data_IF_579919829689
#
_entry.id   IF_579919829689
#
_cell.length_a   1.000
_cell.length_b   1.000
_cell.length_c   1.000
_cell.angle_alpha   90.00
_cell.angle_beta   90.00
_cell.angle_gamma   90.00
#
_symmetry.space_group_name_H-M   'P 1'
#
loop_
_entity.id
_entity.type
_entity.pdbx_description
1 polymer ?
#
# COMPACT_ATOMS: atom_id res chain seq x y z
N UNK A 1 2.32 8.19 -8.66
CA UNK A 1 1.36 7.76 -10.04
C UNK A 1 -0.20 8.10 -10.16
N UNK A 2 -0.53 9.21 -9.72
CA UNK A 2 -2.00 9.14 -9.81
C UNK A 2 -2.80 9.20 -10.77
N UNK A 3 -2.35 9.45 -12.27
CA UNK A 3 -3.39 9.47 -12.92
C UNK A 3 -3.72 8.00 -13.61
N UNK A 4 -2.83 7.24 -13.98
CA UNK A 4 -3.00 5.77 -14.74
C UNK A 4 -3.99 4.36 -14.60
N UNK A 5 -4.38 5.22 -13.01
CA UNK A 5 -5.53 4.27 -12.53
C UNK A 5 -6.97 5.05 -12.81
N UNK A 6 -7.14 6.06 -12.96
CA UNK A 6 -8.67 6.85 -13.56
C UNK A 6 -8.60 6.48 -14.65
N UNK A 7 -7.36 6.85 -15.71
CA UNK A 7 -7.43 6.13 -17.01
C UNK A 7 -7.50 5.04 -17.55
N UNK A 8 -7.10 4.28 -16.63
CA UNK A 8 -7.71 2.75 -16.80
C UNK A 8 -8.96 2.32 -16.26
N UNK A 9 -9.72 2.96 -15.44
CA UNK A 9 -10.94 3.00 -14.95
C UNK A 9 -11.81 3.33 -16.05
N UNK A 10 -11.40 4.88 -16.77
CA UNK A 10 -11.93 5.45 -17.50
C UNK A 10 -12.01 4.52 -19.05
N UNK A 11 -11.04 4.11 -19.52
CA UNK A 11 -10.84 3.54 -20.48
C UNK A 11 -11.48 2.05 -21.17
N UNK A 12 -11.27 1.28 -19.86
CA UNK A 12 -11.75 -0.46 -19.74
C UNK A 12 -13.42 -0.07 -19.61
N UNK A 13 -13.84 0.88 -18.45
CA UNK A 13 -15.58 0.74 -18.06
C UNK A 13 -16.22 1.98 -18.60
N UNK A 14 -15.61 2.40 -19.63
CA UNK A 14 -16.76 3.61 -20.10
C UNK A 14 -16.73 4.96 -19.07
N UNK A 15 -16.42 4.72 -17.95
CA UNK A 15 -16.66 5.33 -16.79
C UNK A 15 -16.48 7.31 -17.04
N UNK A 16 -17.07 7.93 -16.39
CA UNK A 16 -16.85 9.26 -16.67
C UNK A 16 -15.91 9.71 -15.47
N UNK A 17 -14.97 10.61 -15.94
CA UNK A 17 -14.07 11.26 -15.17
C UNK A 17 -14.21 11.25 -13.74
N UNK A 18 -15.50 12.18 -13.31
CA UNK A 18 -16.07 12.20 -12.08
C UNK A 18 -16.24 10.91 -11.11
N UNK A 19 -16.71 9.88 -11.75
CA UNK A 19 -17.30 8.48 -11.16
C UNK A 19 -15.35 7.80 -10.99
N UNK A 20 -14.70 7.70 -11.92
CA UNK A 20 -13.71 7.32 -11.66
C UNK A 20 -12.79 7.94 -10.64
N UNK A 21 -12.83 9.68 -10.91
CA UNK A 21 -12.15 10.51 -9.43
C UNK A 21 -13.04 9.69 -8.00
N UNK A 22 -13.74 9.55 -7.78
CA UNK A 22 -14.75 9.09 -6.71
C UNK A 22 -13.92 7.77 -5.89
N UNK A 23 -13.65 6.53 -7.49
CA UNK A 23 -12.91 5.38 -6.73
C UNK A 23 -11.49 5.56 -6.51
N UNK A 24 -10.89 6.13 -7.07
CA UNK A 24 -9.37 6.54 -6.61
C UNK A 24 -9.67 7.15 -5.43
N UNK A 25 -10.19 8.32 -4.77
CA UNK A 25 -10.24 8.93 -4.03
C UNK A 25 -10.79 7.73 -2.36
N UNK A 26 -11.62 7.54 -2.67
CA UNK A 26 -11.50 6.53 -2.17
C UNK A 26 -10.60 5.08 -1.45
N UNK A 27 -10.09 4.48 -2.48
CA UNK A 27 -8.93 4.22 -2.98
C UNK A 27 -7.50 4.33 -2.33
N UNK A 28 -7.47 5.70 -2.27
CA UNK A 28 -6.74 6.55 -1.99
C UNK A 28 -6.41 6.70 -0.42
N UNK A 29 -7.37 7.07 0.34
CA UNK A 29 -8.08 7.55 1.33
C UNK A 29 -7.85 6.03 2.15
N UNK A 30 -8.42 4.35 1.75
CA UNK A 30 -8.33 3.17 2.14
C UNK A 30 -6.63 3.19 2.20
N UNK A 31 -6.17 3.34 1.16
CA UNK A 31 -4.42 2.68 1.62
C UNK A 31 -3.81 3.51 3.07
N UNK A 32 -3.74 4.74 2.99
CA UNK A 32 -3.49 6.09 4.50
C UNK A 32 -3.48 5.06 5.44
N UNK A 33 -5.10 4.82 5.19
CA UNK A 33 -5.98 4.50 6.60
C UNK A 33 -5.73 2.89 7.14
N UNK A 34 -5.58 2.21 6.28
CA UNK A 34 -4.65 0.85 6.13
C UNK A 34 -3.75 0.78 6.24
N UNK A 35 -2.77 1.85 6.14
CA UNK A 35 -1.23 2.38 6.32
C UNK A 35 -0.91 2.18 7.96
N UNK A 36 -1.72 3.37 8.23
CA UNK A 36 -2.00 3.87 10.03
C UNK A 36 -1.83 2.16 10.84
N UNK A 37 -3.25 1.22 10.34
CA UNK A 37 -3.93 0.23 10.91
C UNK A 37 -2.48 -0.92 10.27
N UNK A 38 -1.77 -1.34 9.19
CA UNK A 38 -0.31 -1.80 9.19
C UNK A 38 0.92 -1.60 9.86
N UNK A 39 1.05 -0.44 10.47
CA UNK A 39 2.03 0.20 11.52
C UNK A 39 1.51 -0.39 12.76
N UNK A 40 0.65 -0.01 13.08
CA UNK A 40 0.05 -0.72 14.79
C UNK A 40 0.35 -2.42 14.73
N UNK A 41 -0.32 -3.15 13.63
CA UNK A 41 0.02 -4.35 14.01
C UNK A 41 1.64 -5.23 13.58
N UNK A 42 2.13 -4.25 12.72
CA UNK A 42 3.84 -4.45 12.68
C UNK A 42 4.78 -4.16 14.22
N UNK A 43 4.62 -3.17 15.01
CA UNK A 43 4.51 -2.43 16.18
C UNK A 43 4.12 -3.67 17.43
N UNK A 44 3.07 -4.19 17.05
CA UNK A 44 2.37 -5.41 18.48
C UNK A 44 2.95 -6.87 17.76
N UNK A 45 3.57 -6.77 16.90
CA UNK A 45 3.75 -8.26 16.11
C UNK A 45 5.26 -8.31 16.12
N UNK A 46 6.04 -7.25 16.64
CA UNK A 46 7.70 -7.17 16.82
C UNK A 46 8.11 -7.81 15.42
N UNK A 47 7.63 -8.08 14.52
CA UNK A 47 8.10 -8.97 13.24
C UNK A 47 8.00 -8.25 12.13
N UNK A 48 8.20 -6.76 12.38
CA UNK A 48 8.47 -5.83 10.70
C UNK A 48 9.22 -6.45 9.39
N UNK A 49 9.85 -7.41 8.89
CA UNK A 49 10.48 -8.32 8.26
C UNK A 49 9.25 -8.70 7.85
N UNK A 50 8.44 -9.74 8.39
CA UNK A 50 7.57 -10.72 7.93
C UNK A 50 6.17 -9.78 7.50
N UNK A 51 5.86 -9.03 8.32
CA UNK A 51 4.76 -7.58 7.94
C UNK A 51 4.91 -7.48 6.17
N UNK A 52 6.25 -7.05 6.26
CA UNK A 52 6.40 -6.74 4.81
C UNK A 52 6.36 -7.70 3.95
N UNK A 53 6.89 -8.57 4.27
CA UNK A 53 6.82 -9.57 3.09
C UNK A 53 5.34 -9.94 3.06
N UNK A 54 4.48 -10.37 3.70
CA UNK A 54 3.32 -10.70 4.01
C UNK A 54 2.21 -9.05 3.01
N UNK A 55 2.89 -8.05 3.15
CA UNK A 55 1.95 -7.22 2.16
C UNK A 55 2.63 -7.09 0.63
N UNK A 56 3.63 -7.50 0.44
CA UNK A 56 4.11 -7.90 -0.96
C UNK A 56 3.35 -9.11 -1.76
N UNK A 57 3.26 -10.13 -0.90
CA UNK A 57 2.67 -11.11 -1.17
C UNK A 57 0.41 -10.95 -1.44
N UNK A 58 0.54 -10.48 -0.93
CA UNK A 58 -0.92 -9.61 -1.03
C UNK A 58 -0.79 -8.84 -1.89
N UNK A 59 0.21 -7.60 -2.02
CA UNK A 59 -0.15 -7.12 -3.11
C UNK A 59 0.36 -7.76 -5.06
N UNK A 60 0.99 -8.93 -4.79
CA UNK A 60 1.06 -9.62 -5.51
C UNK A 60 0.01 -10.72 -6.59
N UNK A 61 -0.82 -11.01 -5.49
CA UNK A 61 -2.28 -11.60 -5.49
C UNK A 61 -3.29 -10.36 -6.34
N UNK A 62 -3.29 -9.22 -5.84
CA UNK A 62 -4.01 -8.09 -6.36
C UNK A 62 -3.80 -8.22 -7.40
N UNK A 63 -2.41 -7.92 -7.78
CA UNK A 63 -1.94 -7.80 -9.25
C UNK A 63 -2.70 -8.73 -10.19
N UNK A 64 -2.48 -10.06 -10.13
CA UNK A 64 -2.50 -11.35 -10.82
C UNK A 64 -4.27 -11.03 -11.32
N UNK A 65 -5.25 -10.77 -10.08
CA UNK A 65 -6.34 -10.49 -9.99
C UNK A 65 -6.45 -9.19 -11.28
N UNK A 66 -6.31 -8.19 -11.00
CA UNK A 66 -6.16 -7.28 -12.34
C UNK A 66 -5.65 -7.69 -13.55
N UNK A 67 -4.96 -8.50 -13.64
CA UNK A 67 -4.10 -9.02 -15.07
C UNK A 67 -5.08 -9.86 -15.31
N UNK A 68 -6.29 -10.94 -15.01
CA UNK A 68 -7.19 -10.92 -15.90
C UNK A 68 -8.15 -10.05 -16.47
N UNK A 69 -8.24 -9.93 -17.96
CA UNK A 69 -9.05 -9.38 -18.68
C UNK A 69 -10.57 -9.76 -19.08
N UNK A 70 -11.29 -8.93 -18.64
CA UNK A 70 -13.04 -9.24 -18.73
C UNK A 70 -13.99 -9.52 -16.91
N UNK A 71 -13.24 -8.88 -16.34
CA UNK A 71 -14.11 -9.20 -14.91
C UNK A 71 -14.73 -7.83 -14.74
N UNK A 72 -16.01 -7.80 -13.84
CA UNK A 72 -16.72 -6.83 -13.75
C UNK A 72 -16.26 -5.18 -12.78
N UNK A 73 -16.87 -4.67 -12.45
CA UNK A 73 -16.33 -3.40 -11.93
C UNK A 73 -15.64 -3.75 -10.40
N UNK A 74 -17.18 -4.28 -10.25
CA UNK A 74 -16.91 -4.50 -8.36
C UNK A 74 -15.65 -5.92 -8.52
N UNK A 75 -15.20 -6.55 -9.28
CA UNK A 75 -14.04 -7.44 -9.01
C UNK A 75 -12.73 -6.53 -8.83
N UNK A 76 -12.48 -5.47 -9.56
CA UNK A 76 -11.90 -4.94 -9.98
C UNK A 76 -11.74 -3.89 -8.94
N UNK A 77 -12.46 -3.14 -8.37
CA UNK A 77 -12.42 -2.72 -7.20
C UNK A 77 -12.13 -3.35 -5.90
N UNK A 78 -12.06 -4.86 -5.94
CA UNK A 78 -12.56 -5.56 -4.38
C UNK A 78 -10.77 -5.92 -4.71
N UNK A 79 -10.24 -5.65 -6.31
CA UNK A 79 -8.96 -6.50 -6.17
C UNK A 79 -7.74 -5.07 -5.80
N UNK A 80 -8.79 -3.79 -6.16
CA UNK A 80 -8.21 -2.51 -5.96
C UNK A 80 -8.06 -2.35 -4.26
N UNK A 81 -9.16 -2.88 -3.35
CA UNK A 81 -8.81 -3.00 -2.46
C UNK A 81 -8.13 -3.82 -1.90
N UNK A 82 -7.51 -5.20 -2.35
CA UNK A 82 -6.40 -6.00 -1.95
C UNK A 82 -4.89 -4.95 -2.35
N UNK A 83 -4.95 -4.65 -3.68
CA UNK A 83 -3.52 -3.85 -3.35
C UNK A 83 -3.67 -2.44 -2.63
N UNK A 84 -4.78 -1.95 -1.89
CA UNK A 84 -4.74 -0.81 -0.81
C UNK A 84 -4.49 -1.45 0.22
N UNK A 85 -4.61 -2.83 0.61
CA UNK A 85 -4.56 -3.45 2.15
C UNK A 85 -3.00 -3.89 2.15
N UNK A 86 -2.48 -4.75 0.98
CA UNK A 86 -0.85 -5.16 0.61
C UNK A 86 -0.40 -3.91 0.83
N UNK A 87 -0.16 -2.31 -0.28
CA UNK A 87 0.67 -1.08 0.25
C UNK A 87 0.41 -0.58 1.49
N UNK A 88 -0.42 -0.73 2.03
CA UNK A 88 -0.66 -0.16 3.43
C UNK A 88 0.48 -1.01 4.46
N UNK A 89 0.27 -2.37 3.76
CA UNK A 89 1.43 -3.48 5.21
C UNK A 89 2.79 -3.05 5.17
N UNK A 90 2.85 -2.67 3.82
CA UNK A 90 4.32 -2.79 2.88
C UNK A 90 4.81 -1.38 3.18
N UNK A 91 3.98 -0.39 2.52
CA UNK A 91 4.14 1.18 2.31
C UNK A 91 4.94 1.61 3.64
N UNK A 92 3.80 1.40 4.51
CA UNK A 92 3.67 2.01 5.92
C UNK A 92 4.94 1.84 7.02
N UNK A 93 5.58 0.27 6.59
CA UNK A 93 6.54 -0.84 7.50
C UNK A 93 7.83 -0.18 7.20
N UNK A 94 8.22 -0.46 5.73
CA UNK A 94 9.08 0.00 5.06
C UNK A 94 9.81 1.16 5.78
N UNK A 95 8.97 2.20 5.81
CA UNK A 95 9.36 3.73 6.29
C UNK A 95 10.00 3.33 7.50
N UNK A 96 9.38 2.13 8.47
CA UNK A 96 9.89 2.41 9.91
C UNK A 96 11.26 1.61 10.05
N UNK A 97 11.09 0.50 9.34
CA UNK A 97 12.71 -0.22 9.08
C UNK A 97 14.01 1.07 8.28
N UNK A 98 13.73 1.46 7.50
CA UNK A 98 14.32 2.46 6.55
C UNK A 98 14.93 3.62 7.82
N UNK A 99 13.88 3.89 8.51
CA UNK A 99 13.90 5.24 9.66
C UNK A 99 14.97 4.55 10.36
N UNK A 100 14.96 3.51 11.28
CA UNK A 100 15.70 2.65 11.86
C UNK A 100 17.35 2.87 11.81
N UNK A 101 17.30 2.39 9.91
CA UNK A 101 18.90 3.11 9.16
C UNK A 101 19.16 3.89 9.34
N UNK A 102 18.62 5.25 9.86
CA UNK A 102 19.11 5.98 9.87
C UNK A 102 19.27 7.05 8.14
N UNK A 103 17.93 7.09 7.63
CA UNK A 103 18.24 7.72 7.21
C UNK A 103 16.57 8.65 5.99
N UNK A 104 15.78 9.34 7.27
CA UNK A 104 15.22 9.84 6.46
C UNK A 104 15.14 11.49 6.92
N UNK A 105 15.76 12.33 6.95
CA UNK A 105 16.31 14.01 7.08
C UNK A 105 15.90 13.69 8.82
N UNK A 106 16.98 13.86 9.51
CA UNK A 106 17.70 14.70 10.71
C UNK A 106 18.64 15.50 10.31
N UNK A 107 18.36 16.68 10.05
CA UNK A 107 19.17 18.06 10.18
C UNK A 107 19.43 18.34 11.67
N UNK A 108 19.35 17.10 12.75
CA UNK A 108 19.42 16.89 13.89
C UNK A 108 19.26 15.54 14.44
N UNK A 109 20.79 15.65 14.96
CA UNK A 109 20.75 14.58 16.10
C UNK A 109 20.68 12.95 16.35
N UNK A 110 21.47 12.04 16.62
CA UNK A 110 21.55 11.17 16.99
C UNK A 110 20.56 9.99 16.92
N UNK A 111 21.19 8.71 16.18
CA UNK A 111 20.97 7.45 16.33
C UNK A 111 22.15 6.66 16.07
N UNK A 112 23.11 6.42 16.96
CA UNK A 112 24.34 5.90 16.71
C UNK A 112 24.64 4.32 17.14
N UNK A 113 23.12 3.86 17.94
CA UNK A 113 22.98 2.55 18.28
C UNK A 113 21.40 1.60 18.20
N UNK A 114 21.56 0.98 17.12
CA UNK A 114 20.41 -0.09 16.95
C UNK A 114 21.27 -0.64 15.94
N UNK A 115 22.69 -1.64 16.38
CA UNK A 115 22.42 -2.70 17.40
C UNK A 115 21.11 -3.59 17.16
N UNK A 116 21.44 -4.45 15.92
CA UNK A 116 21.73 -5.90 16.01
C UNK A 116 22.24 -5.58 17.63
N UNK A 117 21.33 -6.42 18.40
CA UNK A 117 21.04 -7.77 19.26
C UNK A 117 20.14 -7.93 20.41
N UNK A 118 19.68 -8.82 20.77
CA UNK A 118 19.75 -10.60 20.25
C UNK A 118 18.35 -10.95 19.44
#
# INVERSE_FOLDING_TARGET
>A
MMAILVLFLQARYDLTAEKAGNIYGWFYFSTYALGLVGGILADSTRKYKTVILAGIIIMFCGYLLMAIPGMSLQFTVAALFIIAFGNGLFEGNLQAVLGRCGLFLLGAVSCQHCSYSP
#
